data_IF_226984654731
#
_entry.id   IF_226984654731
#
_cell.length_a   1.000
_cell.length_b   1.000
_cell.length_c   1.000
_cell.angle_alpha   90.00
_cell.angle_beta   90.00
_cell.angle_gamma   90.00
#
_symmetry.space_group_name_H-M   'P 1'
#
loop_
_entity.id
_entity.type
_entity.pdbx_description
1 polymer ?
#
# COMPACT_ATOMS: atom_id res chain seq x y z
N UNK A 1 -11.55 -32.60 71.87
CA UNK A 1 -13.14 -32.34 72.10
C UNK A 1 -12.97 -30.95 71.24
N UNK A 2 -13.18 -30.65 70.47
CA UNK A 2 -13.76 -28.86 70.35
C UNK A 2 -14.34 -28.96 68.74
N UNK A 3 -15.11 -28.60 68.32
CA UNK A 3 -16.08 -28.17 66.91
C UNK A 3 -15.53 -26.85 66.77
N UNK A 4 -15.28 -26.85 65.30
CA UNK A 4 -15.18 -25.65 64.51
C UNK A 4 -15.76 -25.60 63.42
N UNK A 5 -16.82 -25.11 62.79
CA UNK A 5 -18.00 -24.97 61.97
C UNK A 5 -18.00 -23.09 61.46
N UNK A 6 -16.95 -22.87 60.41
CA UNK A 6 -17.06 -21.30 59.80
C UNK A 6 -16.50 -22.15 58.48
N UNK A 7 -17.00 -21.18 56.66
CA UNK A 7 -17.88 -21.07 56.80
C UNK A 7 -17.84 -21.14 55.35
N UNK A 8 -19.45 -20.90 54.76
CA UNK A 8 -20.04 -20.93 53.00
C UNK A 8 -18.99 -20.25 52.17
N UNK A 9 -18.17 -21.17 51.28
CA UNK A 9 -18.34 -20.22 49.53
C UNK A 9 -18.71 -19.67 48.93
N UNK A 10 -19.07 -18.10 49.10
CA UNK A 10 -19.88 -17.82 48.02
C UNK A 10 -19.50 -18.08 46.34
N UNK A 11 -20.70 -18.71 45.17
CA UNK A 11 -19.99 -18.63 44.18
C UNK A 11 -19.44 -17.03 43.75
N UNK A 12 -18.62 -17.62 43.03
CA UNK A 12 -18.28 -16.25 42.02
C UNK A 12 -18.87 -15.85 40.89
N UNK A 13 -19.27 -14.60 40.31
CA UNK A 13 -19.90 -14.19 39.18
C UNK A 13 -19.05 -14.18 37.89
N UNK A 14 -19.20 -15.22 36.94
CA UNK A 14 -18.21 -15.35 35.99
C UNK A 14 -17.86 -14.17 34.74
N UNK A 15 -16.72 -14.05 34.86
CA UNK A 15 -15.99 -13.15 34.09
C UNK A 15 -15.81 -13.00 32.69
N UNK A 16 -16.95 -12.27 32.01
CA UNK A 16 -16.56 -12.60 29.95
C UNK A 16 -15.44 -12.37 29.54
N UNK A 17 -15.14 -13.31 28.84
CA UNK A 17 -14.02 -13.09 27.75
C UNK A 17 -13.19 -12.46 27.58
N UNK A 18 -11.91 -11.26 27.77
CA UNK A 18 -10.95 -10.76 27.51
C UNK A 18 -10.82 -10.93 25.64
N UNK A 19 -11.29 -10.95 24.78
CA UNK A 19 -11.02 -10.85 23.46
C UNK A 19 -10.28 -9.61 23.03
N UNK A 20 -8.72 -9.29 23.55
CA UNK A 20 -8.04 -7.80 22.78
C UNK A 20 -7.26 -8.56 21.46
N UNK A 21 -7.97 -8.34 20.50
CA UNK A 21 -6.70 -8.48 18.80
C UNK A 21 -6.86 -6.73 18.99
N UNK A 22 -5.58 -6.44 19.57
CA UNK A 22 -4.99 -5.04 19.07
C UNK A 22 -4.30 -5.18 17.84
N UNK A 23 -4.29 -4.31 16.96
CA UNK A 23 -3.67 -4.14 15.40
C UNK A 23 -2.66 -3.93 15.27
N UNK A 24 -2.38 -5.01 14.96
CA UNK A 24 -0.63 -5.06 13.94
C UNK A 24 -0.91 -3.94 12.77
N UNK A 25 -0.79 -3.24 13.20
CA UNK A 25 0.12 -2.06 11.96
C UNK A 25 1.53 -1.55 12.69
N UNK A 26 2.51 -1.61 11.88
CA UNK A 26 3.88 -1.12 12.49
C UNK A 26 4.99 -2.17 12.85
N UNK A 27 5.77 -2.93 12.29
CA UNK A 27 6.76 -2.86 12.42
C UNK A 27 7.35 -3.84 10.73
N UNK A 28 7.83 -2.55 9.69
CA UNK A 28 8.84 -2.62 8.59
C UNK A 28 9.75 -1.92 8.67
N UNK A 29 10.46 -1.66 9.79
CA UNK A 29 12.27 -1.40 9.27
C UNK A 29 12.83 -2.05 10.47
N UNK A 30 13.92 -2.82 9.93
CA UNK A 30 15.32 -2.74 10.42
C UNK A 30 15.74 -3.46 11.75
N UNK A 31 15.94 -4.41 11.93
CA UNK A 31 17.06 -4.88 12.94
C UNK A 31 18.02 -5.99 12.72
N UNK A 32 18.94 -5.89 11.94
CA UNK A 32 19.90 -6.69 11.67
C UNK A 32 20.81 -6.82 13.28
N UNK A 33 20.99 -8.21 13.38
CA UNK A 33 21.40 -8.46 14.39
C UNK A 33 22.11 -9.32 14.57
N UNK A 34 23.23 -9.22 14.90
CA UNK A 34 24.78 -10.42 15.02
C UNK A 34 24.59 -11.57 16.08
N UNK A 35 25.35 -12.75 15.75
CA UNK A 35 25.72 -13.66 16.98
C UNK A 35 25.28 -14.63 17.61
N UNK A 36 25.20 -16.11 16.96
CA UNK A 36 25.11 -16.90 18.54
C UNK A 36 24.83 -18.62 17.89
N UNK A 37 26.10 -19.23 17.45
CA UNK A 37 26.05 -20.60 17.26
C UNK A 37 25.86 -21.49 18.77
N UNK A 38 24.93 -22.45 18.44
CA UNK A 38 24.89 -23.56 19.61
C UNK A 38 23.56 -24.56 18.74
N UNK A 39 24.42 -25.93 18.28
CA UNK A 39 24.04 -27.30 18.64
C UNK A 39 22.71 -27.70 19.12
N UNK A 40 21.62 -28.37 19.10
CA UNK A 40 21.53 -29.57 18.75
C UNK A 40 19.99 -30.45 17.76
N UNK A 41 21.03 -31.49 17.72
CA UNK A 41 20.25 -32.84 17.52
C UNK A 41 18.92 -32.92 16.63
N UNK A 42 19.24 -33.67 15.16
CA UNK A 42 18.04 -34.73 14.43
C UNK A 42 16.89 -35.20 15.37
N UNK A 43 15.91 -35.22 14.23
CA UNK A 43 14.96 -36.29 13.71
C UNK A 43 14.31 -36.15 12.74
N UNK A 44 14.86 -37.52 12.04
CA UNK A 44 14.19 -37.60 10.50
C UNK A 44 13.02 -38.62 10.96
N UNK A 45 12.80 -39.08 9.81
CA UNK A 45 11.09 -38.55 10.11
C UNK A 45 9.96 -39.91 9.59
N UNK A 46 8.64 -39.56 10.19
CA UNK A 46 7.59 -40.27 9.79
C UNK A 46 6.66 -40.04 8.81
N UNK A 47 6.56 -41.08 8.40
CA UNK A 47 6.16 -40.51 6.63
C UNK A 47 4.31 -40.99 6.63
N UNK A 48 3.91 -40.08 5.37
CA UNK A 48 2.59 -40.13 5.57
C UNK A 48 2.44 -39.71 3.80
N UNK A 49 2.20 -40.31 3.13
CA UNK A 49 1.84 -40.18 1.71
C UNK A 49 0.54 -40.12 1.56
N UNK A 50 -0.29 -38.91 1.63
CA UNK A 50 -1.68 -38.44 1.67
C UNK A 50 -1.60 -37.84 0.24
N UNK A 51 -2.51 -38.53 -0.45
CA UNK A 51 -3.26 -38.65 -1.79
C UNK A 51 -4.00 -37.33 -1.63
N UNK A 52 -3.70 -36.28 -2.12
CA UNK A 52 -4.12 -34.80 -1.94
C UNK A 52 -4.91 -34.48 -3.38
N UNK A 53 -6.32 -35.14 -3.62
CA UNK A 53 -7.31 -34.79 -4.35
C UNK A 53 -6.95 -33.90 -5.20
N UNK A 54 -7.34 -33.94 -6.22
CA UNK A 54 -6.74 -32.29 -7.24
C UNK A 54 -8.61 -31.73 -7.00
N UNK A 55 -8.65 -30.61 -6.66
CA UNK A 55 -9.86 -29.33 -6.52
C UNK A 55 -10.59 -29.69 -8.00
N UNK A 56 -11.57 -30.18 -8.01
CA UNK A 56 -12.29 -30.21 -9.61
C UNK A 56 -12.76 -28.83 -9.73
N UNK A 57 -11.91 -28.17 -10.57
CA UNK A 57 -11.85 -26.48 -11.05
C UNK A 57 -12.98 -26.39 -12.36
N UNK A 58 -14.44 -25.56 -11.66
CA UNK A 58 -15.43 -25.59 -12.94
C UNK A 58 -14.97 -25.06 -14.03
N UNK A 59 -15.60 -25.13 -15.38
CA UNK A 59 -15.45 -24.91 -16.57
C UNK A 59 -15.19 -23.29 -16.42
N UNK A 60 -13.87 -22.93 -17.41
CA UNK A 60 -13.97 -21.37 -17.18
C UNK A 60 -14.54 -20.73 -18.18
N UNK A 61 -14.71 -19.43 -17.35
CA UNK A 61 -15.98 -18.40 -17.63
C UNK A 61 -16.00 -18.26 -19.13
N UNK A 62 -16.87 -18.25 -20.00
CA UNK A 62 -16.88 -17.71 -21.52
C UNK A 62 -16.65 -16.75 -22.03
N UNK A 63 -15.65 -16.84 -22.43
CA UNK A 63 -14.75 -15.67 -23.31
C UNK A 63 -16.08 -14.66 -23.94
N UNK A 64 -15.97 -13.57 -23.90
CA UNK A 64 -16.55 -12.43 -24.17
C UNK A 64 -16.39 -12.02 -25.83
N UNK A 65 -16.73 -12.47 -26.70
CA UNK A 65 -16.59 -12.73 -28.26
C UNK A 65 -16.20 -10.54 -28.48
N UNK A 66 -15.58 -9.76 -28.75
CA UNK A 66 -15.15 -8.97 -29.36
C UNK A 66 -14.29 -8.70 -30.08
N UNK A 67 -14.37 -8.28 -31.76
CA UNK A 67 -14.25 -8.53 -32.65
C UNK A 67 -12.79 -7.46 -33.08
N UNK A 68 -12.52 -6.76 -32.39
CA UNK A 68 -11.51 -5.28 -32.40
C UNK A 68 -10.47 -6.24 -31.69
N UNK A 69 -9.47 -6.38 -32.25
CA UNK A 69 -7.88 -5.81 -31.62
C UNK A 69 -7.81 -4.90 -30.81
N UNK A 70 -8.57 -4.67 -29.83
CA UNK A 70 -7.74 -4.07 -28.28
C UNK A 70 -6.28 -4.52 -28.23
N UNK A 71 -5.57 -3.50 -27.99
CA UNK A 71 -4.33 -4.09 -27.67
C UNK A 71 -4.62 -3.69 -26.08
N UNK A 72 -4.83 -4.96 -25.99
CA UNK A 72 -5.12 -5.52 -24.84
C UNK A 72 -4.06 -5.31 -23.29
N UNK A 73 -4.19 -4.43 -22.28
CA UNK A 73 -3.09 -3.68 -21.54
C UNK A 73 -2.67 -5.30 -21.14
N UNK A 74 -1.22 -4.93 -21.34
CA UNK A 74 -0.69 -6.26 -20.78
C UNK A 74 -0.53 -6.22 -19.08
N UNK A 75 -0.78 -7.17 -18.37
CA UNK A 75 -0.81 -7.19 -17.26
C UNK A 75 0.56 -8.13 -16.24
N UNK A 76 1.04 -7.38 -15.53
CA UNK A 76 2.27 -8.21 -14.92
C UNK A 76 2.25 -8.44 -13.41
N UNK A 77 2.87 -9.48 -12.83
CA UNK A 77 3.09 -9.79 -11.65
C UNK A 77 4.10 -10.00 -11.05
N UNK A 78 4.51 -9.85 -9.90
CA UNK A 78 6.18 -9.92 -9.06
C UNK A 78 6.00 -11.24 -8.92
N UNK A 79 7.30 -12.07 -8.66
CA UNK A 79 7.50 -13.39 -9.16
C UNK A 79 8.74 -13.60 -8.06
N UNK A 80 8.68 -14.15 -7.11
CA UNK A 80 10.07 -14.62 -6.33
C UNK A 80 10.77 -16.05 -6.50
N UNK A 81 11.88 -16.02 -6.60
CA UNK A 81 12.47 -17.40 -7.42
C UNK A 81 13.52 -16.99 -5.80
N UNK A 82 12.97 -17.60 -4.65
CA UNK A 82 13.40 -17.12 -3.53
C UNK A 82 13.65 -18.91 -2.27
N UNK A 83 12.36 -19.20 -2.58
CA UNK A 83 12.64 -20.63 -1.65
C UNK A 83 13.43 -21.69 -2.22
N UNK A 84 13.72 -23.02 -1.48
CA UNK A 84 14.06 -22.41 -0.05
C UNK A 84 15.22 -21.22 0.64
N UNK A 85 15.70 -20.82 -0.21
CA UNK A 85 16.90 -19.90 0.27
C UNK A 85 16.42 -18.92 1.81
N UNK A 86 14.85 -18.70 1.46
CA UNK A 86 14.97 -17.63 2.25
C UNK A 86 14.03 -18.50 3.75
N UNK A 87 14.04 -19.68 3.35
CA UNK A 87 13.11 -20.31 4.67
C UNK A 87 12.16 -19.75 5.09
N UNK A 88 11.24 -21.05 5.12
CA UNK A 88 9.54 -20.67 5.22
C UNK A 88 9.10 -20.64 6.98
N UNK A 89 9.65 -20.29 7.60
CA UNK A 89 10.01 -19.68 9.25
C UNK A 89 8.69 -19.11 9.53
N UNK A 90 8.11 -18.01 8.98
CA UNK A 90 6.81 -17.49 9.26
C UNK A 90 6.10 -17.20 8.20
N UNK A 91 5.39 -17.93 7.17
CA UNK A 91 4.83 -17.54 6.65
C UNK A 91 3.20 -16.76 6.46
N UNK A 92 2.69 -15.96 6.03
CA UNK A 92 1.36 -15.33 5.71
C UNK A 92 0.63 -16.27 5.81
N UNK A 93 0.32 -17.46 5.21
CA UNK A 93 -0.32 -18.29 4.65
C UNK A 93 0.09 -19.38 4.16
N UNK A 94 0.15 -21.10 4.33
CA UNK A 94 0.45 -22.18 4.08
C UNK A 94 0.28 -22.06 2.02
N UNK A 95 1.41 -22.32 1.71
CA UNK A 95 1.23 -22.74 0.30
C UNK A 95 0.47 -23.85 -0.25
N UNK A 96 -0.11 -24.00 -1.01
CA UNK A 96 -0.82 -24.92 -1.67
C UNK A 96 0.31 -26.39 -2.01
N UNK A 97 1.51 -25.71 -2.66
CA UNK A 97 2.54 -26.72 -3.00
C UNK A 97 3.38 -27.02 -1.53
N UNK A 98 3.08 -26.94 -0.70
CA UNK A 98 4.08 -26.75 0.83
C UNK A 98 4.93 -25.70 0.40
N UNK A 99 5.73 -26.25 1.19
CA UNK A 99 7.31 -25.18 1.17
C UNK A 99 7.88 -25.57 0.41
N UNK A 100 8.20 -25.32 -0.91
CA UNK A 100 8.60 -25.75 -2.09
C UNK A 100 9.46 -25.38 -2.34
N UNK A 101 10.59 -25.55 -2.79
CA UNK A 101 11.95 -25.68 -3.78
C UNK A 101 11.45 -24.74 -5.49
N UNK A 102 11.74 -23.41 -5.00
CA UNK A 102 11.46 -22.35 -6.58
C UNK A 102 12.44 -22.93 -7.67
N UNK A 103 13.38 -24.15 -8.02
CA UNK A 103 13.57 -24.69 -8.76
C UNK A 103 13.41 -25.76 -9.26
N UNK A 104 12.41 -26.20 -8.06
CA UNK A 104 11.85 -27.53 -8.52
C UNK A 104 11.22 -27.49 -9.96
N UNK A 105 11.19 -28.29 -11.09
CA UNK A 105 10.51 -28.33 -12.35
C UNK A 105 9.06 -28.26 -11.91
N UNK A 106 8.52 -29.06 -11.53
CA UNK A 106 7.05 -29.28 -10.90
C UNK A 106 6.44 -28.30 -10.57
N UNK A 107 6.99 -27.73 -9.90
CA UNK A 107 6.32 -26.19 -9.16
C UNK A 107 6.86 -25.58 -9.89
N UNK A 108 7.82 -25.14 -10.71
CA UNK A 108 7.78 -24.03 -12.06
C UNK A 108 6.60 -24.25 -13.26
N UNK A 109 6.17 -25.50 -13.50
CA UNK A 109 5.44 -25.62 -14.59
C UNK A 109 3.89 -25.55 -13.81
N UNK A 110 3.52 -25.59 -12.50
CA UNK A 110 2.27 -25.82 -11.85
C UNK A 110 2.36 -24.02 -11.83
N UNK A 111 3.41 -23.20 -11.14
CA UNK A 111 3.04 -21.70 -11.42
C UNK A 111 2.70 -21.03 -12.64
N UNK A 112 3.58 -21.47 -13.91
CA UNK A 112 3.02 -21.31 -14.97
C UNK A 112 1.72 -21.37 -15.83
N UNK A 113 1.35 -22.96 -15.19
CA UNK A 113 -0.27 -23.10 -15.32
C UNK A 113 -0.89 -22.26 -15.04
N UNK A 114 -0.56 -21.88 -13.14
CA UNK A 114 -1.60 -20.84 -12.42
C UNK A 114 -1.74 -19.73 -12.99
N UNK A 115 -0.71 -18.96 -13.36
CA UNK A 115 -0.47 -17.66 -13.87
C UNK A 115 -0.82 -17.81 -15.31
N UNK A 116 -0.57 -18.43 -16.26
CA UNK A 116 -1.65 -18.33 -17.70
C UNK A 116 -2.76 -18.39 -17.51
N UNK A 117 -3.33 -19.06 -16.59
CA UNK A 117 -5.06 -19.51 -16.08
C UNK A 117 -5.73 -18.01 -15.66
N UNK A 118 -5.14 -17.34 -14.53
CA UNK A 118 -5.24 -16.24 -14.12
C UNK A 118 -5.29 -14.75 -15.49
N UNK A 119 -4.22 -15.02 -16.10
CA UNK A 119 -4.24 -14.26 -17.46
C UNK A 119 -3.20 -13.35 -17.22
N UNK A 120 -2.41 -13.70 -16.36
CA UNK A 120 -1.19 -12.91 -16.90
C UNK A 120 -0.30 -12.86 -17.76
N UNK A 121 0.45 -11.76 -18.52
CA UNK A 121 1.11 -11.84 -19.44
C UNK A 121 2.38 -12.06 -19.37
N UNK A 122 2.98 -11.55 -18.16
CA UNK A 122 4.82 -11.57 -17.89
C UNK A 122 4.84 -11.54 -16.13
N UNK A 123 5.97 -11.43 -16.21
CA UNK A 123 6.53 -11.70 -14.70
C UNK A 123 7.41 -10.50 -14.69
N UNK A 124 7.45 -9.74 -13.32
CA UNK A 124 8.59 -9.28 -12.82
C UNK A 124 9.64 -10.16 -11.76
N UNK A 125 10.30 -10.68 -12.36
CA UNK A 125 11.14 -11.61 -11.36
C UNK A 125 12.51 -11.10 -10.68
N UNK A 126 12.75 -11.09 -9.26
CA UNK A 126 13.48 -10.46 -8.45
C UNK A 126 14.51 -11.22 -9.09
N UNK A 127 15.67 -10.29 -8.84
CA UNK A 127 17.09 -10.66 -9.42
C UNK A 127 18.07 -10.15 -7.89
N UNK A 128 18.80 -11.04 -7.72
CA UNK A 128 19.84 -11.56 -6.66
C UNK A 128 19.31 -10.77 -5.07
N UNK A 129 18.01 -10.16 -4.68
CA UNK A 129 17.52 -9.80 -3.45
C UNK A 129 19.08 -8.75 -3.34
N UNK A 130 18.98 -7.52 -3.32
CA UNK A 130 19.60 -6.62 -3.45
C UNK A 130 21.45 -6.47 -3.65
N UNK A 131 21.41 -6.04 -5.02
CA UNK A 131 22.62 -5.82 -5.08
C UNK A 131 23.79 -4.65 -4.83
N UNK A 132 23.31 -3.98 -3.40
CA UNK A 132 23.78 -3.13 -2.13
C UNK A 132 24.52 -3.32 -1.33
N UNK A 133 24.31 -5.10 -0.82
CA UNK A 133 24.92 -5.58 -0.07
C UNK A 133 26.00 -6.94 -0.32
N UNK A 134 26.00 -7.51 0.85
CA UNK A 134 26.58 -8.82 0.05
C UNK A 134 25.99 -9.71 -0.85
N UNK A 135 26.39 -8.98 -2.03
CA UNK A 135 25.55 -9.88 -2.86
C UNK A 135 26.10 -10.95 -3.46
N UNK A 136 27.44 -11.55 -2.94
CA UNK A 136 28.11 -13.01 -3.49
C UNK A 136 27.57 -13.51 -2.55
N UNK A 137 26.64 -13.15 -1.61
CA UNK A 137 26.03 -14.57 -0.70
C UNK A 137 25.73 -15.79 -1.32
N UNK A 138 25.92 -17.30 -0.79
CA UNK A 138 25.18 -18.11 -1.60
C UNK A 138 23.27 -17.67 -1.69
N UNK A 139 22.88 -17.15 -1.23
CA UNK A 139 21.56 -16.68 -1.22
C UNK A 139 21.05 -16.08 -2.48
N UNK A 140 21.82 -15.24 -3.18
CA UNK A 140 21.90 -14.32 -4.87
C UNK A 140 22.10 -15.51 -5.74
N UNK A 141 22.73 -16.54 -5.43
CA UNK A 141 23.36 -17.69 -6.15
C UNK A 141 22.35 -18.68 -6.45
N UNK A 142 21.29 -18.78 -5.49
CA UNK A 142 20.41 -19.77 -5.52
C UNK A 142 18.86 -18.85 -6.36
N UNK A 143 18.93 -17.78 -5.89
CA UNK A 143 17.47 -16.45 -6.46
C UNK A 143 18.36 -17.10 -8.14
N UNK A 144 19.31 -16.62 -8.46
CA UNK A 144 19.80 -16.46 -9.98
C UNK A 144 19.75 -17.62 -10.69
N UNK A 145 20.54 -19.23 -9.75
CA UNK A 145 20.06 -20.10 -10.25
C UNK A 145 18.56 -20.54 -10.48
N UNK A 146 17.74 -20.36 -9.39
CA UNK A 146 16.63 -20.54 -9.40
C UNK A 146 15.72 -19.99 -11.07
N UNK A 147 16.37 -18.83 -10.94
CA UNK A 147 15.75 -17.88 -12.18
C UNK A 147 16.28 -18.48 -13.51
N UNK A 148 17.42 -18.78 -13.59
CA UNK A 148 17.97 -19.59 -14.92
C UNK A 148 17.27 -21.45 -14.76
N UNK A 149 17.03 -21.45 -13.95
CA UNK A 149 16.21 -22.94 -14.46
C UNK A 149 14.65 -22.78 -14.19
N UNK A 150 13.98 -21.29 -14.24
CA UNK A 150 12.67 -20.82 -14.47
C UNK A 150 12.65 -21.13 -15.94
N UNK A 151 13.82 -20.32 -16.76
CA UNK A 151 13.65 -19.62 -18.02
C UNK A 151 14.17 -21.31 -18.52
N UNK A 152 15.40 -22.25 -18.15
CA UNK A 152 15.61 -23.86 -18.90
C UNK A 152 14.26 -24.12 -19.19
N UNK A 153 13.39 -24.65 -18.09
CA UNK A 153 11.83 -25.21 -18.05
C UNK A 153 11.14 -24.48 -19.10
N UNK A 154 10.67 -22.71 -18.43
CA UNK A 154 9.77 -22.23 -20.27
C UNK A 154 10.13 -22.85 -21.65
N UNK A 155 11.74 -22.53 -22.03
CA UNK A 155 12.35 -22.90 -23.19
C UNK A 155 11.78 -24.34 -23.30
N UNK A 156 11.99 -25.64 -22.68
CA UNK A 156 11.44 -26.71 -22.80
C UNK A 156 10.16 -27.18 -22.87
N UNK A 157 9.48 -26.50 -22.15
CA UNK A 157 8.08 -26.67 -22.05
C UNK A 157 7.09 -25.87 -23.44
N UNK A 158 8.11 -24.52 -23.97
CA UNK A 158 7.57 -23.63 -24.72
C UNK A 158 6.24 -23.17 -23.96
N UNK A 159 6.25 -22.56 -22.89
CA UNK A 159 5.32 -21.60 -21.80
C UNK A 159 5.16 -20.14 -22.57
N UNK A 160 4.57 -19.79 -22.68
CA UNK A 160 4.39 -18.10 -23.91
C UNK A 160 4.80 -16.72 -22.59
N UNK A 161 4.53 -17.03 -21.18
CA UNK A 161 4.61 -15.92 -20.46
C UNK A 161 5.95 -16.03 -20.61
N UNK A 162 5.91 -14.01 -20.67
CA UNK A 162 7.40 -13.16 -20.76
C UNK A 162 7.55 -13.05 -19.35
N UNK A 163 9.35 -12.49 -19.22
CA UNK A 163 9.31 -11.49 -17.93
C UNK A 163 10.33 -10.72 -18.53
N UNK A 164 10.51 -9.67 -17.16
CA UNK A 164 11.44 -8.97 -17.43
C UNK A 164 12.05 -8.88 -15.45
N UNK A 165 13.58 -8.78 -15.60
CA UNK A 165 13.97 -8.66 -14.32
C UNK A 165 14.24 -7.72 -13.42
N UNK A 166 13.80 -7.92 -12.31
CA UNK A 166 13.94 -6.23 -11.22
C UNK A 166 15.68 -6.53 -10.62
N UNK A 167 16.30 -5.10 -10.80
CA UNK A 167 17.77 -5.76 -10.10
C UNK A 167 17.14 -4.48 -8.53
N UNK A 168 17.08 -5.27 -7.53
CA UNK A 168 17.95 -4.75 -6.11
C UNK A 168 18.92 -3.84 -5.72
N UNK A 169 18.79 -2.59 -5.28
CA UNK A 169 19.80 -2.14 -5.10
C UNK A 169 19.33 -1.22 -3.65
N UNK A 170 19.01 -1.77 -2.61
CA UNK A 170 18.21 -0.80 -1.39
C UNK A 170 19.75 -0.72 -0.74
N UNK A 171 20.02 0.81 -1.02
CA UNK A 171 21.37 1.02 -0.52
C UNK A 171 22.65 1.04 -1.34
N UNK A 172 22.42 0.50 -2.20
CA UNK A 172 23.49 0.28 -3.40
C UNK A 172 23.56 1.57 -4.64
N UNK A 173 24.62 1.72 -5.45
CA UNK A 173 24.36 2.69 -6.64
C UNK A 173 24.85 2.00 -7.93
N UNK A 174 23.82 2.52 -8.81
CA UNK A 174 24.07 2.07 -10.41
C UNK A 174 25.17 2.18 -10.71
N UNK A 175 25.52 1.73 -11.89
CA UNK A 175 27.07 1.97 -12.49
C UNK A 175 28.41 2.00 -12.12
N UNK A 176 27.96 1.37 -10.41
CA UNK A 176 29.26 0.46 -10.30
C UNK A 176 29.78 -0.50 -11.53
N UNK A 177 31.10 -0.99 -11.21
CA UNK A 177 31.95 -1.86 -11.80
C UNK A 177 30.75 -3.21 -11.76
N UNK A 178 30.36 -3.67 -10.73
CA UNK A 178 29.73 -4.82 -9.77
C UNK A 178 28.64 -4.87 -11.01
N UNK A 179 27.37 -3.71 -10.62
CA UNK A 179 26.14 -3.33 -11.38
C UNK A 179 26.24 -3.62 -12.47
N UNK A 180 27.57 -3.05 -13.46
CA UNK A 180 27.74 -3.07 -14.75
C UNK A 180 27.84 -4.89 -14.92
N UNK A 181 28.73 -5.65 -14.43
CA UNK A 181 28.82 -6.94 -14.53
C UNK A 181 27.75 -7.81 -14.58
N UNK A 182 26.73 -7.65 -13.41
CA UNK A 182 25.30 -7.99 -13.22
C UNK A 182 24.46 -7.66 -14.45
N UNK A 183 24.25 -6.50 -14.73
CA UNK A 183 23.63 -6.11 -16.22
C UNK A 183 24.66 -6.67 -17.64
N UNK A 184 25.86 -7.05 -17.67
CA UNK A 184 26.02 -7.81 -18.70
C UNK A 184 26.39 -9.48 -18.78
N UNK A 185 26.01 -9.91 -17.38
CA UNK A 185 25.61 -11.12 -17.17
C UNK A 185 24.78 -11.30 -17.46
N UNK A 186 23.21 -10.73 -17.40
CA UNK A 186 21.92 -10.88 -17.80
C UNK A 186 22.18 -10.53 -19.62
N UNK A 187 23.10 -9.87 -20.25
CA UNK A 187 22.82 -9.51 -21.48
C UNK A 187 23.39 -11.23 -21.99
N UNK A 188 24.68 -11.41 -21.69
CA UNK A 188 25.64 -12.62 -22.36
C UNK A 188 24.65 -13.68 -21.82
N UNK A 189 24.35 -14.00 -21.24
CA UNK A 189 23.46 -15.45 -20.81
C UNK A 189 22.09 -15.64 -21.23
N UNK A 190 21.52 -14.39 -21.26
CA UNK A 190 19.73 -14.54 -21.67
C UNK A 190 19.60 -13.69 -23.00
N UNK A 191 20.00 -12.58 -23.15
CA UNK A 191 19.83 -11.82 -24.65
C UNK A 191 20.64 -11.36 -25.89
N UNK A 192 21.73 -12.26 -25.29
CA UNK A 192 22.68 -13.41 -26.85
C UNK A 192 22.25 -14.46 -27.00
N UNK A 193 21.63 -15.34 -26.21
CA UNK A 193 21.06 -16.53 -26.50
C UNK A 193 19.33 -16.26 -26.93
N UNK A 194 19.31 -16.67 -28.50
CA UNK A 194 18.09 -16.76 -29.14
C UNK A 194 17.32 -17.87 -28.38
N UNK A 195 17.32 -18.91 -27.87
CA UNK A 195 16.31 -19.91 -26.61
C UNK A 195 15.77 -18.64 -25.73
N UNK A 196 16.58 -17.78 -25.14
CA UNK A 196 15.73 -16.87 -23.88
C UNK A 196 15.43 -15.43 -24.48
N UNK A 197 16.06 -15.31 -25.63
CA UNK A 197 15.40 -13.83 -25.92
C UNK A 197 14.33 -13.88 -26.17
N UNK A 198 13.14 -14.22 -26.65
CA UNK A 198 11.66 -14.31 -26.92
C UNK A 198 11.42 -14.05 -25.47
N UNK A 199 11.40 -14.70 -24.51
CA UNK A 199 10.82 -14.40 -23.05
C UNK A 199 11.26 -13.24 -22.42
N UNK A 200 12.24 -11.99 -22.69
CA UNK A 200 12.09 -11.11 -22.33
C UNK A 200 11.06 -10.10 -22.92
N UNK A 201 10.29 -9.27 -21.76
CA UNK A 201 9.17 -8.18 -22.39
C UNK A 201 10.08 -7.20 -22.76
N UNK A 202 9.73 -6.94 -24.25
CA UNK A 202 10.20 -5.17 -24.65
C UNK A 202 8.75 -4.23 -24.46
N UNK A 203 9.65 -3.16 -23.93
CA UNK A 203 9.39 -1.69 -23.45
C UNK A 203 9.94 -0.97 -24.33
N UNK A 204 9.29 0.00 -25.12
CA UNK A 204 9.63 0.97 -26.09
C UNK A 204 11.12 0.35 -27.10
N UNK A 205 10.56 -0.87 -27.68
CA UNK A 205 11.20 -1.46 -28.58
C UNK A 205 12.95 -2.40 -28.06
N UNK A 206 13.31 -1.96 -26.53
CA UNK A 206 14.35 -3.09 -26.30
C UNK A 206 13.61 -3.88 -24.62
N UNK A 207 14.45 -5.02 -24.99
CA UNK A 207 14.17 -5.36 -24.01
C UNK A 207 13.57 -4.53 -22.21
N UNK A 208 13.07 -4.88 -21.57
CA UNK A 208 12.97 -4.00 -20.75
C UNK A 208 13.77 -4.20 -19.25
N UNK A 209 14.28 -3.61 -18.53
CA UNK A 209 15.13 -3.69 -16.95
C UNK A 209 14.44 -3.13 -15.98
N UNK A 210 14.23 -3.74 -15.12
CA UNK A 210 14.01 -2.34 -13.63
C UNK A 210 14.82 -2.91 -12.67
N UNK A 211 15.14 -1.41 -12.03
CA UNK A 211 15.96 -1.56 -11.13
C UNK A 211 15.51 -0.98 -9.90
N UNK A 212 14.75 -1.58 -8.82
CA UNK A 212 14.73 -0.80 -7.69
C UNK A 212 15.99 -0.34 -6.49
N UNK A 213 15.42 1.23 -6.68
CA UNK A 213 15.97 1.74 -5.83
C UNK A 213 15.82 2.37 -4.15
N UNK A 214 15.30 1.29 -3.53
CA UNK A 214 14.61 1.25 -2.42
C UNK A 214 13.46 1.99 -2.01
N UNK A 215 12.84 1.99 -0.53
CA UNK A 215 11.93 2.40 -0.27
C UNK A 215 11.62 3.80 -0.27
N UNK A 216 12.64 4.65 -0.95
CA UNK A 216 12.57 5.97 -0.34
C UNK A 216 12.93 7.01 -1.12
N UNK A 217 13.31 6.34 -2.43
CA UNK A 217 13.97 7.41 -3.43
C UNK A 217 12.91 8.27 -4.63
N UNK A 218 13.37 9.32 -4.41
CA UNK A 218 12.21 10.68 -4.68
C UNK A 218 13.07 11.28 -6.06
N UNK A 219 13.82 10.48 -6.46
CA UNK A 219 14.84 11.06 -8.10
C UNK A 219 15.18 9.75 -8.10
N UNK A 220 15.10 8.88 -9.70
CA UNK A 220 15.99 8.56 -9.71
C UNK A 220 16.95 8.61 -10.74
N UNK A 221 18.14 7.39 -9.76
CA UNK A 221 19.37 7.65 -10.78
C UNK A 221 19.16 8.14 -11.97
N UNK A 222 20.73 9.01 -12.54
CA UNK A 222 20.80 9.36 -13.68
C UNK A 222 22.07 7.98 -14.33
N UNK A 223 21.09 6.83 -14.85
CA UNK A 223 21.70 5.43 -15.20
C UNK A 223 21.21 5.11 -16.24
N UNK A 224 21.85 4.93 -17.66
CA UNK A 224 21.25 4.14 -18.57
C UNK A 224 22.19 3.23 -19.38
N UNK A 225 21.21 2.46 -20.38
CA UNK A 225 21.22 0.49 -21.07
C UNK A 225 21.35 1.08 -22.17
N UNK A 226 22.04 0.88 -23.34
CA UNK A 226 21.93 0.92 -24.79
C UNK A 226 21.01 -0.53 -25.24
N UNK A 227 21.08 -1.37 -24.34
CA UNK A 227 20.52 -2.65 -24.82
C UNK A 227 19.15 -2.42 -23.97
N UNK A 228 18.88 -1.87 -23.05
CA UNK A 228 17.97 -1.78 -22.19
C UNK A 228 17.39 -0.95 -22.50
N UNK A 229 15.86 -1.02 -22.55
CA UNK A 229 15.00 0.05 -21.70
C UNK A 229 14.72 -0.04 -20.40
N UNK A 230 15.17 0.88 -19.53
CA UNK A 230 15.90 1.02 -18.19
C UNK A 230 14.54 1.73 -17.62
N UNK A 231 13.94 1.25 -16.49
CA UNK A 231 12.75 1.71 -15.66
C UNK A 231 13.03 1.71 -14.32
N UNK A 232 13.19 2.94 -13.45
CA UNK A 232 13.21 2.31 -11.73
C UNK A 232 12.38 2.47 -11.11
N UNK A 233 12.37 1.66 -10.29
CA UNK A 233 11.42 1.08 -9.51
C UNK A 233 11.85 1.77 -7.60
N UNK A 234 10.59 2.04 -6.86
CA UNK A 234 10.37 2.54 -6.01
C UNK A 234 9.58 1.52 -4.89
N UNK A 235 9.82 1.42 -3.63
CA UNK A 235 8.75 0.61 -2.93
C UNK A 235 7.26 1.42 -2.87
N UNK A 236 7.36 2.64 -2.40
CA UNK A 236 6.41 3.51 -2.72
C UNK A 236 5.86 4.55 -3.73
N UNK A 237 5.06 4.55 -4.40
CA UNK A 237 4.66 5.63 -5.34
C UNK A 237 4.02 6.25 -4.41
N UNK A 238 4.24 7.98 -3.85
CA UNK A 238 3.23 8.85 -3.94
C UNK A 238 2.60 9.41 -5.25
N UNK A 239 1.80 8.74 -6.26
CA UNK A 239 1.29 9.30 -7.42
C UNK A 239 1.14 11.03 -8.01
N UNK A 240 1.36 11.78 -6.83
CA UNK A 240 1.62 12.88 -7.33
C UNK A 240 3.03 13.69 -7.38
N UNK A 241 4.11 12.61 -6.87
CA UNK A 241 5.38 13.51 -6.90
C UNK A 241 6.05 12.86 -8.17
N UNK A 242 6.15 11.84 -9.13
CA UNK A 242 6.70 11.07 -9.91
C UNK A 242 7.87 12.21 -10.48
N UNK A 243 8.95 12.72 -10.39
CA UNK A 243 10.08 13.38 -11.41
C UNK A 243 10.37 12.49 -11.67
N UNK A 244 10.21 12.12 -12.87
CA UNK A 244 11.46 11.53 -13.85
C UNK A 244 10.86 9.75 -14.03
N UNK A 245 9.80 9.79 -13.90
CA UNK A 245 9.17 8.30 -14.66
C UNK A 245 8.98 6.94 -13.83
N UNK A 246 9.56 6.96 -12.27
CA UNK A 246 9.54 6.15 -12.02
C UNK A 246 8.71 4.97 -11.44
N UNK A 247 8.81 4.16 -11.76
CA UNK A 247 7.55 2.99 -11.27
C UNK A 247 7.49 2.38 -9.65
N UNK A 248 6.45 1.42 -9.40
CA UNK A 248 6.31 1.47 -7.50
C UNK A 248 5.73 0.25 -7.68
N UNK A 249 5.58 -0.70 -6.47
CA UNK A 249 5.56 -1.78 -5.80
C UNK A 249 4.14 -1.67 -5.14
N UNK A 250 3.98 -0.62 -4.71
CA UNK A 250 2.73 -0.11 -4.05
C UNK A 250 2.45 1.52 -4.49
N UNK A 251 1.42 1.35 -5.23
CA UNK A 251 1.12 3.29 -5.43
C UNK A 251 0.22 3.64 -3.86
N UNK A 252 0.71 4.41 -3.33
CA UNK A 252 0.25 5.20 -2.13
C UNK A 252 -0.07 7.02 -2.95
N UNK A 253 -0.72 7.24 -1.74
CA UNK A 253 -1.46 9.19 -2.12
C UNK A 253 -0.98 9.55 -0.98
N UNK A 254 -0.33 10.46 -0.84
CA UNK A 254 0.01 11.23 -0.61
C UNK A 254 -0.97 12.79 -0.08
N UNK A 255 -1.40 12.70 -0.81
CA UNK A 255 -1.89 14.16 -1.16
C UNK A 255 -3.70 13.65 -2.08
N UNK A 256 -4.37 13.74 -2.18
CA UNK A 256 -6.44 14.08 -2.92
C UNK A 256 -5.89 14.36 -4.24
N UNK A 257 -5.04 12.89 -5.22
CA UNK A 257 -4.77 13.53 -6.38
C UNK A 257 -6.01 13.28 -7.86
N UNK A 258 -6.87 13.71 -8.19
CA UNK A 258 -6.93 13.56 -9.19
C UNK A 258 -8.08 14.78 -9.90
N UNK A 259 -7.57 15.38 -10.97
CA UNK A 259 -7.67 16.85 -11.76
C UNK A 259 -7.58 18.24 -11.09
N UNK A 260 -7.28 19.08 -12.10
CA UNK A 260 -6.89 20.41 -11.92
C UNK A 260 -7.85 21.38 -11.36
N UNK A 261 -7.58 21.76 -9.90
CA UNK A 261 -7.57 22.53 -8.35
C UNK A 261 -9.43 22.14 -7.80
N UNK A 262 -8.84 22.61 -6.57
CA UNK A 262 -9.74 21.99 -5.59
C UNK A 262 -10.98 22.71 -6.00
N UNK A 263 -12.29 21.62 -5.78
CA UNK A 263 -13.89 22.38 -6.48
C UNK A 263 -14.00 23.16 -5.36
N UNK A 264 -13.39 23.43 -3.94
CA UNK A 264 -13.74 24.24 -3.21
C UNK A 264 -12.09 24.91 -2.65
N UNK A 265 -11.10 25.45 -2.91
CA UNK A 265 -10.08 25.75 -2.44
C UNK A 265 -10.29 26.78 -1.25
N UNK A 266 -8.75 26.90 -0.14
CA UNK A 266 -8.92 28.30 0.59
C UNK A 266 -7.36 28.86 0.26
N UNK A 267 -7.43 30.23 0.48
CA UNK A 267 -6.53 30.75 0.71
C UNK A 267 -6.43 31.50 1.61
N UNK A 268 -5.36 32.20 2.73
CA UNK A 268 -4.99 32.80 3.16
C UNK A 268 -5.75 34.41 3.28
N UNK A 269 -6.11 34.63 2.40
CA UNK A 269 -6.78 36.17 1.83
C UNK A 269 -8.84 35.72 1.83
N UNK A 270 -8.12 34.69 1.64
CA UNK A 270 -10.47 34.30 0.90
C UNK A 270 -10.14 32.72 1.25
N UNK A 271 -11.56 33.32 1.92
CA UNK A 271 -12.42 31.57 2.84
C UNK A 271 -13.32 31.46 1.25
N UNK A 272 -13.32 31.42 0.24
CA UNK A 272 -13.87 31.07 -1.03
C UNK A 272 -15.49 30.77 -1.20
N UNK A 273 -16.02 31.28 -0.20
CA UNK A 273 -17.24 31.20 0.02
C UNK A 273 -17.77 30.10 1.18
N UNK A 274 -16.43 29.71 2.14
CA UNK A 274 -17.17 28.93 2.90
C UNK A 274 -17.55 29.77 4.16
N UNK A 275 -18.18 29.23 5.38
CA UNK A 275 -18.50 29.76 6.23
C UNK A 275 -17.97 29.38 7.43
N UNK A 276 -17.48 30.09 8.23
CA UNK A 276 -16.89 29.95 9.45
C UNK A 276 -17.68 30.19 10.64
N UNK A 277 -17.85 29.21 11.95
CA UNK A 277 -18.85 29.21 13.29
C UNK A 277 -17.41 29.13 14.33
N UNK A 278 -17.19 30.22 15.07
CA UNK A 278 -16.41 29.78 15.86
C UNK A 278 -14.56 30.63 15.16
N UNK A 279 -13.58 29.97 16.00
CA UNK A 279 -12.28 30.68 16.02
C UNK A 279 -11.51 30.20 14.52
N UNK A 280 -12.12 29.75 13.48
CA UNK A 280 -11.14 29.33 12.37
C UNK A 280 -10.29 30.43 11.53
N UNK A 281 -9.02 29.26 11.58
CA UNK A 281 -7.95 30.44 10.69
C UNK A 281 -7.13 29.72 9.10
N UNK A 282 -6.93 30.57 8.18
CA UNK A 282 -5.97 29.67 7.41
C UNK A 282 -4.12 29.85 7.65
N UNK A 283 -3.71 28.94 7.61
CA UNK A 283 -2.39 29.28 8.08
C UNK A 283 -1.64 28.04 6.66
N UNK A 284 -0.42 28.37 6.49
CA UNK A 284 0.41 27.66 5.67
C UNK A 284 0.90 26.48 6.84
N UNK A 285 0.68 25.38 5.98
CA UNK A 285 1.17 24.43 7.19
C UNK A 285 2.51 23.91 5.95
N UNK A 286 3.88 23.40 6.53
CA UNK A 286 4.69 23.18 6.03
C UNK A 286 4.60 21.24 6.80
N UNK A 287 3.77 20.47 6.17
CA UNK A 287 3.27 18.87 6.23
C UNK A 287 4.30 17.95 5.31
N UNK A 288 4.49 17.15 6.37
CA UNK A 288 5.19 16.22 6.28
C UNK A 288 4.00 15.14 5.21
N UNK A 289 3.36 15.71 4.45
CA UNK A 289 2.52 14.54 3.86
C UNK A 289 3.30 13.05 3.26
N UNK A 290 4.71 13.25 2.94
CA UNK A 290 5.51 12.02 1.78
C UNK A 290 6.91 12.00 3.16
N UNK A 291 7.23 11.30 2.97
CA UNK A 291 9.00 10.97 3.53
C UNK A 291 9.62 11.88 2.22
N UNK A 292 10.17 12.54 3.62
CA UNK A 292 11.68 13.41 3.16
C UNK A 292 10.94 14.60 2.42
N UNK A 293 9.86 14.54 2.31
CA UNK A 293 9.43 15.56 1.05
C UNK A 293 8.27 16.86 2.34
N UNK A 294 8.52 18.02 2.41
CA UNK A 294 7.86 18.74 2.87
C UNK A 294 6.82 19.61 1.86
N UNK A 295 5.43 19.97 2.46
CA UNK A 295 5.07 20.10 0.98
C UNK A 295 4.16 21.31 1.60
N UNK A 296 4.62 22.91 1.62
CA UNK A 296 3.72 23.93 2.05
C UNK A 296 2.66 23.75 1.61
N UNK A 297 1.08 23.47 2.22
CA UNK A 297 -0.08 24.15 1.72
C UNK A 297 -0.74 24.88 3.26
N UNK A 298 -2.01 25.11 2.11
CA UNK A 298 -2.82 26.37 3.28
C UNK A 298 -3.89 25.53 3.74
N UNK A 299 -4.01 25.38 5.03
CA UNK A 299 -4.68 24.57 6.01
C UNK A 299 -5.58 25.41 6.50
N UNK A 300 -7.27 25.34 6.38
CA UNK A 300 -8.14 25.77 7.48
C UNK A 300 -7.95 24.79 8.35
N UNK A 301 -7.80 25.80 9.94
CA UNK A 301 -7.87 25.12 11.14
C UNK A 301 -8.36 25.39 12.31
N UNK A 302 -8.79 24.92 13.29
CA UNK A 302 -9.29 25.67 14.75
C UNK A 302 -8.18 25.01 15.33
N UNK A 303 -7.11 24.67 15.34
CA UNK A 303 -6.30 25.11 16.47
C UNK A 303 -6.09 26.16 17.79
N UNK A 304 -6.28 25.79 19.19
CA UNK A 304 -6.10 26.48 19.93
C UNK A 304 -4.67 26.93 20.36
N UNK A 305 -4.47 28.42 21.02
CA UNK A 305 -3.01 28.58 20.86
C UNK A 305 -2.75 27.79 22.17
N UNK A 306 -1.46 26.87 22.64
CA UNK A 306 -1.01 26.02 23.23
C UNK A 306 -1.20 26.69 24.62
N UNK A 307 -2.48 25.52 25.64
CA UNK A 307 -2.88 26.03 27.13
C UNK A 307 -3.98 26.90 26.94
N UNK A 308 -4.88 27.31 25.76
CA UNK A 308 -5.83 27.75 25.94
C UNK A 308 -7.06 26.32 25.68
N UNK A 309 -8.01 27.38 25.97
CA UNK A 309 -9.60 26.65 26.06
C UNK A 309 -9.69 25.87 24.49
N UNK A 310 -10.12 24.80 24.28
CA UNK A 310 -10.38 24.38 23.10
C UNK A 310 -11.35 25.13 22.09
N UNK A 311 -10.79 25.35 20.90
CA UNK A 311 -11.90 26.11 20.13
C UNK A 311 -12.96 25.15 19.48
N UNK A 312 -14.06 25.34 19.94
CA UNK A 312 -15.47 24.63 19.41
C UNK A 312 -15.84 25.56 17.68
N UNK A 313 -16.45 24.86 17.10
CA UNK A 313 -17.09 25.55 16.10
C UNK A 313 -17.62 24.87 14.45
N UNK A 314 -17.97 25.84 13.69
CA UNK A 314 -18.12 24.73 12.04
C UNK A 314 -17.50 25.36 11.50
N UNK A 315 -17.18 24.60 9.95
CA UNK A 315 -16.26 25.08 9.04
C UNK A 315 -17.07 24.82 7.41
N UNK A 316 -18.13 25.46 6.57
CA UNK A 316 -18.89 25.04 6.01
C UNK A 316 -18.93 25.49 4.80
N UNK A 317 -18.66 24.19 3.82
CA UNK A 317 -18.63 24.64 2.62
C UNK A 317 -19.78 25.50 1.77
N UNK A 318 -19.54 26.40 0.49
CA UNK A 318 -21.13 26.59 -0.64
C UNK A 318 -21.42 24.89 -1.03
N UNK A 319 -23.01 25.07 -1.14
CA UNK A 319 -23.25 23.96 -1.82
C UNK A 319 -22.69 23.37 -3.14
N UNK A 320 -21.86 22.04 -3.40
CA UNK A 320 -21.79 21.93 -4.84
C UNK A 320 -22.43 20.59 -5.38
N UNK A 321 -22.36 19.87 -6.89
CA UNK A 321 -23.00 19.00 -6.71
C UNK A 321 -21.80 17.62 -7.16
N UNK A 322 -21.94 16.25 -6.49
CA UNK A 322 -21.07 15.79 -7.15
C UNK A 322 -20.74 14.86 -8.52
N UNK A 323 -19.81 15.09 -8.79
CA UNK A 323 -19.97 14.91 -10.27
C UNK A 323 -18.87 13.88 -10.68
N UNK A 324 -18.01 13.71 -9.83
CA UNK A 324 -17.23 12.14 -9.32
C UNK A 324 -17.75 11.26 -9.05
N UNK A 325 -16.80 9.72 -9.10
CA UNK A 325 -17.04 8.86 -8.29
C UNK A 325 -16.61 8.65 -6.58
N UNK A 326 -15.52 9.72 -6.56
CA UNK A 326 -14.68 10.17 -5.46
C UNK A 326 -14.63 11.60 -4.99
N UNK A 327 -14.44 11.45 -3.56
CA UNK A 327 -14.47 12.81 -3.48
C UNK A 327 -13.25 12.78 -2.16
N UNK A 328 -12.31 13.68 -2.04
CA UNK A 328 -10.98 13.41 -1.26
C UNK A 328 -10.78 15.10 -0.96
N UNK A 329 -9.65 14.60 0.21
CA UNK A 329 -9.32 16.16 1.35
C UNK A 329 -8.20 15.59 2.25
N UNK A 330 -7.04 16.86 2.32
CA UNK A 330 -6.45 16.27 2.91
C UNK A 330 -6.42 16.91 4.56
N UNK A 331 -5.96 16.10 5.33
CA UNK A 331 -6.60 16.50 6.83
C UNK A 331 -5.63 15.99 7.80
N UNK A 332 -5.51 17.03 9.00
CA UNK A 332 -4.48 16.73 9.81
C UNK A 332 -5.52 17.70 11.25
N UNK A 333 -4.53 17.04 12.30
CA UNK A 333 -5.67 17.11 14.04
C UNK A 333 -5.60 15.75 14.75
N UNK A 334 -6.56 15.89 16.01
CA UNK A 334 -6.23 15.38 16.81
C UNK A 334 -7.92 14.96 17.77
N UNK A 335 -8.57 13.90 17.54
CA UNK A 335 -9.16 13.75 19.06
C UNK A 335 -9.52 12.88 19.98
N UNK A 336 -8.67 13.35 20.43
CA UNK A 336 -7.95 12.85 22.56
C UNK A 336 -9.46 11.94 22.96
N UNK A 337 -10.49 12.60 22.69
CA UNK A 337 -11.84 11.98 23.57
C UNK A 337 -12.07 11.05 22.18
N UNK A 338 -11.97 10.81 21.23
CA UNK A 338 -12.40 9.65 20.35
C UNK A 338 -11.71 8.09 20.25
N UNK A 339 -12.00 7.51 21.76
CA UNK A 339 -12.27 5.82 21.26
C UNK A 339 -12.81 5.94 20.09
N UNK A 340 -11.68 4.37 19.62
CA UNK A 340 -12.58 4.18 17.94
C UNK A 340 -13.83 3.60 18.08
N UNK A 341 -14.23 3.54 19.20
CA UNK A 341 -16.07 2.55 19.25
C UNK A 341 -16.78 3.71 19.83
N UNK A 342 -17.04 4.74 19.62
CA UNK A 342 -18.44 5.58 19.77
C UNK A 342 -19.18 5.06 18.68
N UNK A 343 -20.46 5.19 19.10
CA UNK A 343 -21.57 4.93 18.28
C UNK A 343 -22.23 6.37 17.64
N UNK A 344 -21.97 7.02 17.86
CA UNK A 344 -22.61 8.72 17.72
C UNK A 344 -21.21 9.58 17.04
N UNK A 345 -21.40 11.09 16.77
CA UNK A 345 -20.75 11.97 16.22
C UNK A 345 -20.55 13.30 17.34
N UNK A 346 -21.73 12.96 18.48
CA UNK A 346 -21.60 13.65 19.09
C UNK A 346 -20.56 14.50 20.18
N UNK A 347 -20.16 15.53 20.41
CA UNK A 347 -19.35 16.32 21.34
C UNK A 347 -17.67 15.82 20.29
N UNK A 348 -17.78 15.65 18.83
CA UNK A 348 -16.36 15.00 18.41
C UNK A 348 -15.98 16.10 17.37
N UNK A 349 -14.45 15.95 16.72
CA UNK A 349 -14.26 16.35 15.87
C UNK A 349 -13.99 15.79 14.77
N UNK A 350 -15.01 16.24 13.45
CA UNK A 350 -15.33 15.07 12.89
C UNK A 350 -15.60 15.59 11.48
N UNK A 351 -15.17 15.30 10.09
CA UNK A 351 -15.76 16.11 8.52
C UNK A 351 -17.01 15.09 8.17
N UNK A 352 -17.70 15.65 7.59
CA UNK A 352 -18.78 15.64 7.01
C UNK A 352 -19.17 15.74 5.94
N UNK A 353 -19.77 14.75 5.45
CA UNK A 353 -20.66 14.89 3.59
C UNK A 353 -22.39 14.78 4.52
N UNK A 354 -22.62 16.16 3.86
CA UNK A 354 -24.23 16.20 4.07
C UNK A 354 -24.96 16.75 2.89
N UNK A 355 -26.41 16.22 3.03
CA UNK A 355 -26.80 16.09 2.01
C UNK A 355 -27.32 18.11 2.03
N UNK A 356 -27.22 18.74 0.86
CA UNK A 356 -27.84 20.54 1.23
C UNK A 356 -29.18 20.89 1.47
N UNK A 357 -29.81 19.47 0.96
CA UNK A 357 -31.37 20.22 1.37
C UNK A 357 -31.71 19.96 2.47
N UNK A 358 -31.53 18.65 2.64
CA UNK A 358 -32.12 17.82 3.71
C UNK A 358 -31.25 17.84 5.23
N UNK A 359 -30.22 18.25 4.85
CA UNK A 359 -28.90 18.47 6.42
C UNK A 359 -28.35 16.80 6.59
N UNK A 360 -29.24 16.02 6.25
CA UNK A 360 -28.77 14.52 6.23
C UNK A 360 -27.43 14.32 6.07
N UNK A 361 -26.70 13.50 6.93
CA UNK A 361 -25.35 13.12 6.91
C UNK A 361 -25.02 11.98 5.92
N UNK A 362 -24.64 12.03 5.04
CA UNK A 362 -23.99 11.20 4.19
C UNK A 362 -22.61 10.22 4.26
N UNK A 363 -21.50 10.73 4.55
CA UNK A 363 -20.39 10.07 4.85
C UNK A 363 -19.61 11.23 6.27
N UNK A 364 -18.66 10.58 6.95
CA UNK A 364 -18.35 11.35 7.76
C UNK A 364 -16.50 10.81 8.22
N UNK A 365 -15.77 11.11 8.61
CA UNK A 365 -14.70 10.81 9.19
C UNK A 365 -14.20 11.79 9.98
N UNK A 366 -12.67 11.14 11.07
CA UNK A 366 -12.48 11.65 12.29
C UNK A 366 -10.74 12.03 11.80
N UNK A 367 -10.43 12.77 12.65
CA UNK A 367 -9.39 13.89 12.35
C UNK A 367 -8.33 11.81 11.78
N UNK A 368 -6.65 12.61 11.77
CA UNK A 368 -5.68 11.32 11.56
C UNK A 368 -4.89 11.03 13.19
N UNK A 369 -5.20 11.95 14.03
CA UNK A 369 -4.46 11.63 15.32
C UNK A 369 -3.22 11.57 14.97
N UNK A 370 -2.83 12.91 13.86
CA UNK A 370 -1.55 13.54 13.48
C UNK A 370 -1.34 14.81 13.87
N UNK A 371 -0.42 15.65 14.57
CA UNK A 371 -0.45 17.17 14.46
C UNK A 371 0.41 17.68 13.76
N UNK A 372 1.17 16.52 12.62
CA UNK A 372 2.84 17.21 11.93
C UNK A 372 2.32 16.47 10.22
N UNK A 373 1.69 16.14 10.17
CA UNK A 373 1.63 15.02 8.89
C UNK A 373 -0.17 15.32 7.98
N UNK A 374 0.07 15.52 7.23
CA UNK A 374 -1.51 15.31 6.02
C UNK A 374 -1.62 13.96 5.79
N UNK A 375 -2.83 13.94 6.49
CA UNK A 375 -3.66 12.15 5.16
C UNK A 375 -4.58 12.57 4.69
N UNK A 376 -4.54 11.57 3.54
CA UNK A 376 -5.61 11.74 2.61
C UNK A 376 -6.78 11.24 3.59
N UNK A 377 -7.81 11.80 3.41
CA UNK A 377 -9.41 11.19 3.54
C UNK A 377 -10.07 11.00 2.16
N UNK A 378 -10.51 9.70 1.60
CA UNK A 378 -11.02 9.42 0.71
C UNK A 378 -12.62 8.79 0.82
N UNK A 379 -13.67 9.39 -0.13
CA UNK A 379 -14.89 8.78 0.21
C UNK A 379 -15.12 7.94 -1.07
N UNK A 380 -16.18 6.97 -1.13
CA UNK A 380 -16.19 6.65 -2.47
C UNK A 380 -18.01 7.02 -2.05
N UNK A 381 -18.33 7.73 -3.35
CA UNK A 381 -19.32 8.89 -3.52
C UNK A 381 -20.29 8.59 -4.59
N UNK A 382 -19.70 7.36 -5.31
CA UNK A 382 -20.26 7.04 -6.72
C UNK A 382 -22.11 7.22 -6.23
N UNK A 383 -22.76 6.63 -5.44
CA UNK A 383 -24.15 6.24 -5.17
C UNK A 383 -24.53 7.76 -4.97
N UNK A 384 -24.06 9.04 -4.98
CA UNK A 384 -24.50 10.06 -4.91
C UNK A 384 -24.05 11.20 -5.92
N UNK A 385 -23.18 10.48 -6.85
CA UNK A 385 -23.19 11.13 -8.15
C UNK A 385 -24.47 12.40 -8.72
N UNK A 386 -24.31 13.42 -8.98
CA UNK A 386 -25.82 14.41 -9.44
C UNK A 386 -26.57 14.64 -8.13
N UNK A 387 -25.64 14.53 -6.85
CA UNK A 387 -26.36 14.99 -5.53
C UNK A 387 -25.65 16.15 -5.46
N UNK A 388 -26.65 17.22 -4.98
CA UNK A 388 -26.07 18.75 -4.22
C UNK A 388 -25.94 17.79 -2.71
N UNK A 389 -24.94 18.48 -2.59
CA UNK A 389 -24.21 18.50 -1.33
C UNK A 389 -23.61 19.62 -0.50
N UNK A 390 -23.40 19.59 0.98
CA UNK A 390 -22.39 20.53 1.42
C UNK A 390 -21.10 19.60 2.27
N UNK A 391 -20.38 20.13 1.97
CA UNK A 391 -19.04 19.73 3.47
C UNK A 391 -19.12 20.51 4.34
N UNK A 392 -18.61 19.86 5.48
CA UNK A 392 -18.59 20.38 7.19
C UNK A 392 -17.84 19.70 7.83
N UNK A 393 -17.00 20.63 8.12
CA UNK A 393 -16.01 20.29 9.34
C UNK A 393 -16.65 20.81 10.55
N UNK A 394 -16.59 20.22 11.64
CA UNK A 394 -17.73 20.35 12.98
C UNK A 394 -16.03 19.85 14.04
N UNK A 395 -15.88 21.13 14.54
CA UNK A 395 -14.95 20.40 16.37
C UNK A 395 -15.75 20.89 17.62
N UNK A 396 -16.33 19.98 17.83
CA UNK A 396 -17.09 20.01 18.90
C UNK A 396 -16.27 18.99 20.20
N UNK A 397 -14.99 18.56 20.16
CA UNK A 397 -14.32 18.15 21.21
C UNK A 397 -14.00 18.92 22.53
N UNK A 398 -14.29 18.94 23.80
CA UNK A 398 -14.29 19.67 25.02
C UNK A 398 -12.99 19.18 25.35
N UNK A 399 -11.98 18.53 24.34
CA UNK A 399 -10.37 17.93 25.10
C UNK A 399 -9.79 19.20 25.65
N UNK A 400 -9.21 19.92 26.50
CA UNK A 400 -8.90 20.74 27.15
C UNK A 400 -6.99 20.51 26.49
N UNK A 401 -6.35 21.67 26.59
CA UNK A 401 -5.01 21.46 26.30
C UNK A 401 -4.43 21.28 24.65
N UNK A 402 -5.14 21.79 23.81
CA UNK A 402 -5.01 21.52 22.48
C UNK A 402 -4.60 20.01 21.88
N UNK A 403 -6.01 18.90 22.66
CA UNK A 403 -5.43 17.97 22.22
C UNK A 403 -7.38 17.24 21.49
N UNK A 404 -7.62 18.24 21.20
CA UNK A 404 -9.01 18.14 20.25
C UNK A 404 -8.86 19.12 18.91
N UNK A 405 -8.15 19.17 18.08
CA UNK A 405 -8.61 19.91 16.93
C UNK A 405 -8.40 19.02 15.57
N UNK A 406 -8.82 19.81 14.48
CA UNK A 406 -8.72 19.29 13.48
C UNK A 406 -9.02 20.60 11.89
N UNK A 407 -8.00 20.15 11.08
CA UNK A 407 -7.78 20.98 10.01
C UNK A 407 -7.91 19.98 8.50
N UNK A 408 -7.96 21.26 7.22
CA UNK A 408 -8.43 20.32 5.99
C UNK A 408 -7.64 21.55 5.15
N UNK A 409 -7.48 21.15 3.77
CA UNK A 409 -6.79 22.34 3.10
C UNK A 409 -7.65 22.38 1.90
N UNK A 410 -8.30 21.67 1.45
CA UNK A 410 -9.62 21.67 0.21
C UNK A 410 -10.56 20.30 0.01
N UNK A 411 -11.27 20.67 -0.90
CA UNK A 411 -11.71 19.01 -1.48
C UNK A 411 -11.44 19.16 -3.08
N UNK A 412 -11.19 17.98 -3.29
CA UNK A 412 -11.34 17.22 -4.78
C UNK A 412 -12.14 16.58 -4.98
N UNK A 413 -12.77 16.33 -6.20
CA UNK A 413 -13.64 15.08 -6.75
C UNK A 413 -12.63 14.32 -7.92
N UNK A 414 -12.70 12.89 -7.63
CA UNK A 414 -11.52 12.46 -8.07
C UNK A 414 -12.34 11.15 -9.06
N UNK A 415 -11.85 10.99 -10.37
CA UNK A 415 -11.87 9.92 -11.22
C UNK A 415 -11.71 8.34 -10.41
N UNK A 416 -12.14 7.31 -10.63
CA UNK A 416 -11.85 6.05 -9.76
C UNK A 416 -10.50 5.49 -10.14
N UNK A 417 -10.12 5.97 -11.43
CA UNK A 417 -8.50 5.64 -11.72
C UNK A 417 -7.87 6.28 -11.02
N UNK A 418 -7.85 7.46 -10.45
CA UNK A 418 -7.34 8.64 -9.86
C UNK A 418 -7.06 8.04 -7.99
N UNK A 419 -8.11 7.50 -8.26
CA UNK A 419 -8.26 6.56 -6.25
C UNK A 419 -6.81 5.68 -6.11
N UNK A 420 -6.19 5.45 -4.88
CA UNK A 420 -5.51 4.70 -4.28
C UNK A 420 -5.82 3.97 -2.96
N UNK A 421 -5.51 2.80 -2.38
CA UNK A 421 -4.94 2.65 -1.10
C UNK A 421 -4.58 3.63 -0.80
N UNK A 422 -5.67 4.25 0.23
CA UNK A 422 -5.02 5.30 1.42
C UNK A 422 -4.62 4.21 2.70
N UNK A 423 -3.68 4.43 2.97
CA UNK A 423 -2.88 3.17 4.42
C UNK A 423 -4.10 3.46 5.49
N UNK A 424 -4.58 2.60 6.12
CA UNK A 424 -5.68 2.29 6.87
C UNK A 424 -5.59 2.74 8.19
N UNK A 425 -5.46 4.22 7.98
CA UNK A 425 -5.14 4.78 9.49
C UNK A 425 -6.84 5.16 10.51
N UNK A 426 -6.88 4.74 11.75
CA UNK A 426 -8.13 5.12 12.10
C UNK A 426 -9.01 6.32 12.00
N UNK A 427 -9.78 6.04 11.52
CA UNK A 427 -11.19 6.93 11.06
C UNK A 427 -11.42 7.01 9.40
N UNK A 428 -10.92 5.79 8.53
CA UNK A 428 -11.64 5.96 8.03
C UNK A 428 -13.14 4.62 7.67
N UNK A 429 -13.14 4.58 8.90
CA UNK A 429 -13.56 3.13 8.57
C UNK A 429 -15.37 3.42 8.62
N UNK A 430 -15.62 4.50 8.22
CA UNK A 430 -17.38 5.06 8.04
C UNK A 430 -17.81 4.33 7.00
N UNK A 431 -19.34 4.70 6.35
CA UNK A 431 -20.09 3.99 5.37
C UNK A 431 -19.60 5.13 4.39
N UNK A 432 -19.16 4.13 3.18
CA UNK A 432 -17.67 4.56 2.21
C UNK A 432 -16.84 5.39 2.14
N UNK A 433 -16.01 4.83 3.67
CA UNK A 433 -14.52 5.56 3.42
C UNK A 433 -14.27 4.28 2.80
N UNK A 434 -12.99 4.28 1.93
CA UNK A 434 -11.68 3.05 1.61
C UNK A 434 -10.81 3.19 2.69
N UNK A 435 -11.31 2.24 3.85
CA UNK A 435 -10.45 1.25 4.60
C UNK A 435 -10.07 0.56 4.09
N UNK A 436 -8.90 -0.49 4.14
CA UNK A 436 -8.67 -1.69 3.57
C UNK A 436 -9.26 -2.33 4.61
#
# INVERSE_FOLDING_TARGET
MSNDFVGTQAEGPKLPRRRMLAGSAGLAAGTAAVLGSSAIAHASPAGGSGDAGSPNLGPAAPRRASAVPSRRTRIGIGYETWWPGHGWERPEAEPVLGHYDSSDPNVILQHARWLTWSGFDHLCVDWSNNLGGAWTSGRADQIMGATDKLLEIYVQHKIKLQLYLLLGLDGGKVGTPHFVAEVDRIKSKYLNDPRYRPFFVEHDGKPLLTIFTGARTTEPPDWSDDTFTVRYMGAFREIVLNPGGVWSWVDRVAYANGQTAAVHPFSKTDWNGWTADGDWKVETLAAQPAFNKVVATDVAWNKPAQGAAQSTGSLTSPAFTISDRSLAFDSVGFDMQAGSDLETTDGRNVFLLKDAVSGKVLRHAVPPGDSTRLYVRQWNVADLVGRKVVFQVSSKSSAGGGLGWLGLDGLWQQRSEQMTACVSNGGNEAPGGYAN
#
